data_IF_213056545200
#
_entry.id   IF_213056545200
#
_cell.length_a   1.000
_cell.length_b   1.000
_cell.length_c   1.000
_cell.angle_alpha   90.00
_cell.angle_beta   90.00
_cell.angle_gamma   90.00
#
_symmetry.space_group_name_H-M   'P 1'
#
loop_
_entity.id
_entity.type
_entity.pdbx_description
1 polymer ?
#
# COMPACT_ATOMS: atom_id res chain seq x y z
N UNK A 1 -39.00 -50.88 37.42
CA UNK A 1 -38.26 -50.75 36.44
C UNK A 1 -38.94 -49.14 35.96
N UNK A 2 -39.20 -48.13 36.81
CA UNK A 2 -39.80 -46.49 36.27
C UNK A 2 -39.15 -45.29 37.12
N UNK A 3 -38.30 -46.12 37.85
CA UNK A 3 -37.51 -44.66 38.23
C UNK A 3 -36.02 -44.67 37.80
N UNK A 4 -35.51 -45.29 36.91
CA UNK A 4 -34.22 -44.73 36.08
C UNK A 4 -34.93 -43.87 35.05
N UNK A 5 -36.39 -43.40 34.92
CA UNK A 5 -36.14 -43.23 33.18
C UNK A 5 -36.97 -41.28 34.10
N UNK A 6 -36.94 -41.20 35.27
CA UNK A 6 -37.23 -39.97 35.69
C UNK A 6 -35.81 -39.76 35.97
N UNK A 7 -35.02 -39.94 36.62
CA UNK A 7 -33.39 -39.61 37.09
C UNK A 7 -32.80 -39.01 35.58
N UNK A 8 -33.20 -39.79 34.42
CA UNK A 8 -32.54 -39.62 33.08
C UNK A 8 -33.15 -37.93 32.26
N UNK A 9 -34.69 -37.98 33.24
CA UNK A 9 -35.39 -36.95 32.20
C UNK A 9 -35.25 -35.58 33.50
N UNK A 10 -35.03 -35.87 34.26
CA UNK A 10 -34.62 -34.42 35.35
C UNK A 10 -32.89 -34.46 34.94
N UNK A 11 -32.02 -35.16 34.51
CA UNK A 11 -30.52 -35.11 34.19
C UNK A 11 -30.41 -34.22 33.23
N UNK A 12 -30.96 -34.40 31.73
CA UNK A 12 -31.37 -33.96 30.81
C UNK A 12 -31.98 -32.28 30.90
N UNK A 13 -33.05 -32.46 31.43
CA UNK A 13 -33.22 -30.80 31.95
C UNK A 13 -32.30 -29.70 32.28
N UNK A 14 -30.96 -30.49 34.03
CA UNK A 14 -30.38 -29.80 33.65
C UNK A 14 -29.14 -29.63 32.92
N UNK A 15 -28.77 -30.13 32.22
CA UNK A 15 -27.78 -29.83 30.94
C UNK A 15 -28.15 -28.87 30.13
N UNK A 16 -29.53 -28.37 30.27
CA UNK A 16 -29.77 -27.49 28.97
C UNK A 16 -30.38 -25.88 30.29
N UNK A 17 -30.37 -26.12 31.18
CA UNK A 17 -30.27 -24.81 32.19
C UNK A 17 -29.01 -24.20 32.12
N UNK A 18 -27.75 -24.65 31.71
CA UNK A 18 -26.64 -23.70 31.57
C UNK A 18 -25.82 -23.36 30.39
N UNK A 19 -27.20 -23.45 29.46
CA UNK A 19 -26.72 -22.45 28.33
C UNK A 19 -27.47 -20.84 28.90
N UNK A 20 -26.73 -20.50 29.83
CA UNK A 20 -26.73 -18.96 29.76
C UNK A 20 -25.63 -18.70 28.89
N UNK A 21 -25.47 -18.29 27.50
CA UNK A 21 -25.42 -17.62 26.93
C UNK A 21 -25.58 -16.27 26.71
N UNK A 22 -24.78 -15.63 27.83
CA UNK A 22 -23.87 -14.82 28.11
C UNK A 22 -23.34 -13.89 26.99
N UNK A 23 -24.37 -13.61 26.14
CA UNK A 23 -24.15 -12.42 24.94
C UNK A 23 -24.19 -10.88 26.10
N UNK A 24 -22.53 -11.03 26.35
CA UNK A 24 -22.37 -10.09 26.80
C UNK A 24 -22.63 -9.19 25.98
N UNK A 25 -23.65 -8.19 25.51
CA UNK A 25 -23.57 -7.06 24.96
C UNK A 25 -22.96 -6.01 25.76
N UNK A 26 -21.23 -6.20 25.31
CA UNK A 26 -20.44 -5.04 25.75
C UNK A 26 -21.67 -3.91 25.22
N UNK A 27 -21.69 -3.06 26.30
CA UNK A 27 -22.00 -1.69 26.20
C UNK A 27 -20.79 -1.10 25.89
N UNK A 28 -20.84 -0.65 24.20
CA UNK A 28 -19.54 -0.28 23.49
C UNK A 28 -19.91 1.20 24.08
N UNK A 29 -18.66 1.47 25.23
CA UNK A 29 -18.47 2.44 26.01
C UNK A 29 -17.50 2.85 25.48
N UNK A 30 -17.39 3.92 24.08
CA UNK A 30 -16.43 4.09 23.20
C UNK A 30 -17.39 4.12 21.91
N UNK A 31 -16.16 4.83 21.24
CA UNK A 31 -16.07 5.25 19.33
C UNK A 31 -16.20 3.36 18.97
N UNK A 32 -17.19 2.68 18.63
CA UNK A 32 -17.36 1.63 17.95
C UNK A 32 -16.73 1.60 16.42
N UNK A 33 -16.74 2.23 15.66
CA UNK A 33 -16.35 2.51 14.47
C UNK A 33 -17.41 2.07 13.38
N UNK A 34 -18.24 0.81 13.85
CA UNK A 34 -18.83 0.23 12.95
C UNK A 34 -19.85 0.17 11.65
N UNK A 35 -20.08 1.55 11.56
CA UNK A 35 -19.94 2.16 10.34
C UNK A 35 -19.45 3.52 9.44
N UNK A 36 -18.35 3.16 9.94
CA UNK A 36 -17.19 3.75 8.88
C UNK A 36 -17.21 3.66 7.64
N UNK A 37 -16.59 4.16 7.05
CA UNK A 37 -16.51 3.76 5.69
C UNK A 37 -15.75 5.19 5.01
N UNK A 38 -14.96 4.39 3.58
CA UNK A 38 -13.83 5.04 2.49
C UNK A 38 -15.06 5.92 1.73
N UNK A 39 -14.69 6.97 2.02
CA UNK A 39 -16.04 7.80 1.24
C UNK A 39 -15.30 8.26 -0.24
N UNK A 40 -14.02 8.47 -0.26
CA UNK A 40 -13.50 9.07 -1.59
C UNK A 40 -11.97 8.71 -1.61
N UNK A 41 -10.76 8.01 -2.68
CA UNK A 41 -10.01 8.00 -3.00
C UNK A 41 -9.25 8.83 -3.80
N UNK A 42 -8.11 9.38 -4.73
CA UNK A 42 -7.49 9.43 -5.49
C UNK A 42 -6.35 8.97 -5.47
N UNK A 43 -5.90 9.23 -6.93
CA UNK A 43 -4.95 8.41 -7.69
C UNK A 43 -3.78 9.64 -7.44
N UNK A 44 -2.63 8.58 -7.15
CA UNK A 44 -1.15 9.38 -7.06
C UNK A 44 0.12 9.41 -7.68
N UNK A 45 1.00 9.70 -7.94
CA UNK A 45 2.21 9.15 -8.41
C UNK A 45 3.42 8.66 -7.34
N UNK A 46 3.84 8.02 -8.46
CA UNK A 46 4.81 7.31 -7.93
C UNK A 46 6.36 7.58 -7.70
N UNK A 47 6.52 9.06 -7.38
CA UNK A 47 7.68 9.67 -7.62
C UNK A 47 8.26 10.38 -6.49
N UNK A 48 7.48 10.23 -5.18
CA UNK A 48 7.68 10.03 -3.42
C UNK A 48 7.26 11.67 -3.35
N UNK A 49 7.17 12.15 -3.84
CA UNK A 49 6.42 13.51 -3.73
C UNK A 49 4.50 13.95 -4.07
N UNK A 50 4.28 13.55 -4.89
CA UNK A 50 2.84 13.53 -5.56
C UNK A 50 2.22 12.65 -4.88
N UNK A 51 1.18 13.24 -3.73
CA UNK A 51 0.16 13.06 -2.69
C UNK A 51 -1.20 11.86 -3.74
N UNK A 52 -1.40 11.14 -3.15
CA UNK A 52 -2.97 10.05 -2.84
C UNK A 52 -3.41 11.06 -1.58
N UNK A 53 -4.76 11.01 -1.79
CA UNK A 53 -5.77 11.66 -0.82
C UNK A 53 -6.98 10.06 -0.58
N UNK A 54 -6.96 10.17 0.82
CA UNK A 54 -8.26 8.98 0.45
C UNK A 54 -8.91 10.25 2.11
N UNK A 55 -10.36 9.97 2.02
CA UNK A 55 -11.36 10.38 3.08
C UNK A 55 -12.27 9.45 3.45
N UNK A 56 -12.27 9.47 4.43
CA UNK A 56 -12.65 8.19 5.52
C UNK A 56 -13.88 8.76 6.39
N UNK A 57 -15.23 8.79 6.31
CA UNK A 57 -16.16 9.27 7.11
C UNK A 57 -15.61 8.25 8.41
N UNK A 58 -15.82 8.39 9.77
CA UNK A 58 -15.74 7.85 10.67
C UNK A 58 -17.33 7.93 11.76
N UNK A 59 -18.02 6.89 11.82
CA UNK A 59 -19.36 6.88 12.44
C UNK A 59 -19.51 5.03 13.23
N UNK A 60 -20.19 5.60 14.43
CA UNK A 60 -20.45 4.26 15.75
C UNK A 60 -21.92 3.59 14.64
N UNK A 61 -22.18 2.36 15.64
CA UNK A 61 -23.47 2.21 15.34
C UNK A 61 -24.52 2.67 14.99
N UNK A 62 -24.71 3.40 16.15
CA UNK A 62 -26.04 3.95 16.63
C UNK A 62 -25.90 5.44 15.73
N UNK A 63 -25.36 5.65 14.55
CA UNK A 63 -24.62 6.50 13.64
C UNK A 63 -24.12 7.90 13.87
N UNK A 64 -24.01 7.82 15.14
CA UNK A 64 -23.58 9.41 15.75
C UNK A 64 -21.81 9.18 15.51
N UNK A 65 -21.70 10.68 14.99
CA UNK A 65 -20.13 10.56 14.31
C UNK A 65 -19.17 10.87 15.08
N UNK A 66 -18.04 10.05 14.97
CA UNK A 66 -16.65 10.22 15.21
C UNK A 66 -16.02 11.25 15.17
N UNK A 67 -16.22 11.95 16.22
CA UNK A 67 -14.89 13.37 16.24
C UNK A 67 -13.69 13.34 17.01
N UNK A 68 -12.64 13.96 16.31
CA UNK A 68 -11.26 14.62 16.50
C UNK A 68 -10.77 12.86 17.01
N UNK A 69 -10.99 12.01 16.52
CA UNK A 69 -10.23 10.71 16.19
C UNK A 69 -9.64 10.77 14.89
N UNK A 70 -8.37 10.24 14.98
CA UNK A 70 -7.18 10.32 14.27
C UNK A 70 -6.65 8.90 13.61
N UNK A 71 -7.36 8.53 12.23
CA UNK A 71 -6.81 7.40 11.92
C UNK A 71 -5.31 6.77 11.99
N UNK A 72 -5.29 6.11 12.08
CA UNK A 72 -3.54 5.14 11.97
C UNK A 72 -3.71 4.49 10.69
N UNK A 73 -2.86 4.55 9.63
CA UNK A 73 -2.80 3.90 9.07
C UNK A 73 -1.59 2.79 8.78
N UNK A 74 -1.91 1.59 8.57
CA UNK A 74 -0.95 0.78 8.63
C UNK A 74 -0.93 -0.03 7.11
N UNK A 75 0.31 -0.41 7.19
CA UNK A 75 0.82 -1.33 5.57
C UNK A 75 0.15 -2.75 5.85
N UNK A 76 -0.84 -3.11 5.05
CA UNK A 76 -1.20 -4.60 5.34
C UNK A 76 -0.26 -5.53 4.85
N UNK A 77 0.71 -5.15 3.79
CA UNK A 77 1.70 -6.14 2.92
C UNK A 77 2.81 -5.71 3.30
N UNK A 78 3.92 -6.24 4.12
CA UNK A 78 5.24 -6.49 4.32
C UNK A 78 6.09 -6.63 3.54
N UNK A 79 6.23 -6.03 2.94
CA UNK A 79 7.16 -6.08 1.70
C UNK A 79 7.42 -3.99 1.57
N UNK A 80 8.98 -3.46 0.15
CA UNK A 80 9.08 -1.96 0.33
C UNK A 80 7.44 -1.65 -0.21
N UNK A 81 6.79 -1.08 0.57
CA UNK A 81 4.85 -0.72 0.18
C UNK A 81 5.87 0.28 -0.75
N UNK A 82 6.76 0.96 -0.70
CA UNK A 82 7.50 2.19 -1.65
C UNK A 82 6.43 3.21 -0.90
N UNK A 83 5.53 3.35 -0.02
CA UNK A 83 4.96 4.80 0.98
C UNK A 83 6.21 5.09 2.04
N UNK A 84 6.45 6.16 1.34
CA UNK A 84 7.47 6.90 1.89
C UNK A 84 6.99 8.19 2.88
N UNK A 85 5.85 8.15 2.91
CA UNK A 85 5.12 9.02 4.10
C UNK A 85 3.54 9.38 3.91
N UNK A 86 3.19 9.15 5.19
CA UNK A 86 1.42 9.69 5.57
C UNK A 86 0.95 10.00 6.34
N UNK A 87 -0.12 10.63 6.47
CA UNK A 87 -0.74 11.50 7.24
C UNK A 87 -2.21 11.89 7.23
N UNK A 88 -2.69 11.51 8.35
CA UNK A 88 -4.22 11.69 8.60
C UNK A 88 -4.76 12.72 9.79
N UNK A 89 -5.85 13.54 9.26
CA UNK A 89 -6.38 14.39 10.12
C UNK A 89 -7.42 13.61 11.32
N UNK A 90 -7.56 14.96 12.24
CA UNK A 90 -8.34 14.06 13.07
C UNK A 90 -9.83 14.30 12.14
N UNK A 91 -10.91 13.79 12.65
CA UNK A 91 -11.83 13.61 12.28
C UNK A 91 -12.44 15.02 12.58
N UNK A 92 -14.09 15.56 11.93
CA UNK A 92 -14.29 16.96 11.86
C UNK A 92 -15.61 16.70 12.55
N UNK A 93 -16.37 17.61 12.70
CA UNK A 93 -17.97 17.85 13.03
C UNK A 93 -18.74 16.86 12.32
N UNK A 94 -18.16 16.51 10.89
CA UNK A 94 -18.66 15.35 9.72
C UNK A 94 -18.01 14.08 10.46
N UNK A 95 -17.15 13.45 11.25
CA UNK A 95 -16.84 12.50 11.26
C UNK A 95 -15.82 12.25 9.86
N UNK A 96 -15.47 13.34 9.52
CA UNK A 96 -14.35 13.34 7.97
C UNK A 96 -12.89 13.39 8.60
N UNK A 97 -12.31 12.36 7.97
CA UNK A 97 -11.05 12.44 8.45
C UNK A 97 -10.08 12.46 7.22
N UNK A 98 -9.09 12.80 6.57
CA UNK A 98 -8.49 13.08 5.03
C UNK A 98 -6.71 12.52 5.29
N UNK A 99 -6.48 11.26 5.09
CA UNK A 99 -5.34 10.99 5.06
C UNK A 99 -4.72 11.44 3.61
N UNK A 100 -3.50 11.82 3.97
CA UNK A 100 -2.58 12.27 2.43
C UNK A 100 -1.68 11.17 2.82
N UNK A 101 -0.79 10.12 1.66
CA UNK A 101 -0.77 9.45 1.33
C UNK A 101 0.41 9.51 0.13
N UNK A 102 2.22 9.19 -0.02
CA UNK A 102 3.13 9.50 -1.10
C UNK A 102 3.92 7.97 -1.14
N UNK A 103 4.40 8.06 -1.93
CA UNK A 103 4.65 6.77 -2.50
C UNK A 103 6.02 6.66 -3.63
N UNK A 104 6.93 6.08 -3.74
CA UNK A 104 8.19 5.81 -4.88
C UNK A 104 7.90 4.72 -5.98
N UNK A 105 6.93 3.63 -5.26
CA UNK A 105 6.72 2.14 -5.83
C UNK A 105 5.33 2.72 -7.02
N UNK A 106 5.25 2.47 -8.37
CA UNK A 106 3.78 2.79 -9.01
C UNK A 106 3.17 1.36 -8.47
N UNK A 107 1.69 1.32 -9.12
CA UNK A 107 0.88 0.61 -9.27
C UNK A 107 -0.39 0.38 -7.60
N UNK A 108 -1.09 -0.36 -7.67
CA UNK A 108 -2.14 -0.58 -6.67
C UNK A 108 -1.36 -0.58 -4.65
N UNK A 109 -1.31 -0.11 -4.57
CA UNK A 109 -1.17 0.02 -2.72
C UNK A 109 -2.40 -0.27 -1.63
N UNK A 110 -2.70 -1.17 -1.05
CA UNK A 110 -3.99 -1.40 -0.26
C UNK A 110 -3.43 -1.26 1.29
N UNK A 111 -4.37 -0.12 1.63
CA UNK A 111 -3.80 0.47 2.84
C UNK A 111 -4.98 0.24 3.56
N UNK A 112 -4.72 -0.37 5.34
CA UNK A 112 -5.35 -0.91 6.60
C UNK A 112 -5.28 0.14 7.28
N UNK A 113 -6.61 0.83 8.40
CA UNK A 113 -6.24 1.57 9.54
C UNK A 113 -6.39 0.18 11.15
N UNK A 114 -5.28 0.62 11.59
CA UNK A 114 -5.10 -0.56 12.30
C UNK A 114 -6.02 0.15 13.61
N UNK A 115 -6.30 1.78 13.75
CA UNK A 115 -7.31 1.70 14.92
C UNK A 115 -8.31 2.11 15.17
N UNK A 116 -8.92 1.60 14.09
CA UNK A 116 -10.35 1.44 13.64
C UNK A 116 -10.43 0.01 13.66
N UNK A 117 -11.67 -0.69 14.22
CA UNK A 117 -11.70 -2.19 15.18
C UNK A 117 -12.45 -2.81 13.91
N UNK A 118 -13.34 -2.44 12.70
CA UNK A 118 -13.81 -2.60 11.54
C UNK A 118 -12.77 -3.49 10.51
N UNK A 119 -11.16 -3.10 10.81
CA UNK A 119 -10.27 -3.43 9.69
C UNK A 119 -11.00 -2.58 8.37
N UNK A 120 -10.70 -1.33 8.65
CA UNK A 120 -11.88 -0.75 7.29
C UNK A 120 -9.89 -0.91 6.00
N UNK A 121 -10.34 -1.03 4.59
CA UNK A 121 -9.20 -0.94 4.28
C UNK A 121 -9.56 0.00 2.55
N UNK A 122 -8.66 0.45 1.85
CA UNK A 122 -9.00 0.88 0.90
C UNK A 122 -7.44 0.58 -0.10
N UNK A 123 -7.82 0.70 -1.87
CA UNK A 123 -7.28 0.25 -2.40
C UNK A 123 -6.67 1.71 -3.51
N UNK A 124 -5.49 2.69 -3.17
CA UNK A 124 -4.81 3.12 -4.16
C UNK A 124 -4.10 2.80 -5.16
N UNK A 125 -4.14 2.87 -6.39
CA UNK A 125 -3.33 3.52 -7.67
C UNK A 125 -2.33 4.56 -7.25
N UNK A 126 -1.26 4.65 -7.59
CA UNK A 126 0.06 5.31 -7.78
C UNK A 126 0.71 5.23 -9.10
N UNK A 127 0.42 6.27 -10.58
CA UNK A 127 0.56 6.40 -11.50
C UNK A 127 2.10 6.24 -11.86
N UNK A 128 2.83 5.98 -12.67
CA UNK A 128 4.04 6.18 -12.76
C UNK A 128 4.08 7.70 -13.06
N UNK A 129 5.46 8.32 -12.97
CA UNK A 129 5.43 9.87 -13.23
C UNK A 129 5.65 9.93 -14.88
N UNK A 130 5.25 10.60 -15.35
CA UNK A 130 4.94 11.04 -16.70
C UNK A 130 6.54 11.68 -17.13
N UNK A 131 7.03 11.41 -17.73
CA UNK A 131 8.16 11.38 -18.39
C UNK A 131 8.63 12.13 -19.60
N UNK A 132 8.27 12.83 -19.42
CA UNK A 132 9.01 14.29 -20.07
C UNK A 132 9.37 14.56 -21.12
N UNK A 133 9.81 13.68 -22.10
CA UNK A 133 11.19 13.34 -22.95
C UNK A 133 11.64 12.22 -23.40
N UNK A 134 12.73 12.09 -24.25
CA UNK A 134 13.65 10.88 -24.27
C UNK A 134 14.50 10.79 -23.06
N UNK A 135 14.26 9.64 -22.26
CA UNK A 135 15.07 9.65 -20.82
C UNK A 135 15.98 8.45 -21.22
N UNK A 136 17.30 8.41 -20.95
CA UNK A 136 18.24 7.28 -20.93
C UNK A 136 18.33 6.75 -19.54
N UNK A 137 18.40 5.47 -19.12
CA UNK A 137 18.57 5.45 -17.55
C UNK A 137 19.54 3.97 -17.65
N UNK A 138 20.48 4.36 -17.10
CA UNK A 138 21.62 3.05 -16.66
C UNK A 138 21.67 2.81 -15.44
N UNK A 139 21.14 1.69 -15.60
CA UNK A 139 20.88 0.54 -14.24
C UNK A 139 21.77 -0.41 -14.56
N UNK A 140 22.88 -0.02 -12.74
CA UNK A 140 24.44 -0.18 -12.30
C UNK A 140 25.64 -0.20 -13.32
N UNK A 141 26.71 -0.03 -12.65
CA UNK A 141 27.92 0.12 -13.40
C UNK A 141 28.49 -0.83 -12.24
N UNK A 142 28.63 -1.86 -12.98
CA UNK A 142 29.90 -3.03 -12.13
C UNK A 142 31.30 -2.39 -12.25
N UNK A 143 32.17 -1.96 -11.49
CA UNK A 143 34.05 -1.73 -12.09
C UNK A 143 34.14 -0.17 -12.16
N UNK A 144 34.90 0.48 -11.08
CA UNK A 144 35.08 1.93 -11.97
C UNK A 144 37.15 1.51 -11.90
N UNK A 145 37.37 1.33 -12.96
CA UNK A 145 38.44 2.03 -12.99
C UNK A 145 38.99 3.02 -13.62
N UNK A 146 39.75 3.13 -12.55
CA UNK A 146 40.77 4.85 -12.31
C UNK A 146 41.93 4.85 -12.74
N UNK A 147 41.91 5.82 -14.43
CA UNK A 147 43.41 6.04 -15.21
C UNK A 147 43.50 7.59 -14.81
N UNK A 148 44.76 8.12 -14.68
CA UNK A 148 44.89 9.28 -14.29
C UNK A 148 44.81 10.32 -14.75
N UNK A 149 43.85 10.68 -15.82
CA UNK A 149 43.72 11.48 -16.78
C UNK A 149 41.83 11.72 -17.16
N UNK A 150 40.76 11.43 -16.14
CA UNK A 150 39.85 12.51 -15.66
C UNK A 150 38.66 11.41 -16.88
N UNK A 151 37.37 10.66 -16.06
CA UNK A 151 36.03 10.63 -16.73
C UNK A 151 35.64 9.47 -17.27
N UNK A 152 34.87 8.62 -16.72
CA UNK A 152 34.43 7.35 -17.15
C UNK A 152 33.47 6.85 -17.97
N UNK A 153 33.44 5.42 -17.39
CA UNK A 153 32.18 4.37 -17.84
C UNK A 153 32.00 3.38 -19.22
N UNK A 154 31.91 2.15 -18.88
CA UNK A 154 32.11 1.00 -20.03
C UNK A 154 30.86 0.25 -19.30
N UNK A 155 29.38 0.27 -20.18
CA UNK A 155 28.65 -1.30 -19.70
C UNK A 155 28.15 -1.79 -21.06
N UNK A 156 28.18 -3.24 -21.30
CA UNK A 156 28.42 -3.82 -22.14
C UNK A 156 27.45 -5.07 -21.35
N UNK A 157 25.85 -5.55 -22.04
CA UNK A 157 24.91 -5.92 -21.60
C UNK A 157 24.61 -7.16 -22.94
N UNK A 158 25.59 -7.98 -23.02
CA UNK A 158 25.03 -9.44 -23.80
C UNK A 158 24.98 -9.41 -25.40
N UNK A 159 25.74 -8.89 -25.82
CA UNK A 159 25.77 -9.37 -27.21
C UNK A 159 27.06 -10.27 -27.81
N UNK A 160 27.08 -11.35 -28.65
CA UNK A 160 28.17 -12.05 -29.35
C UNK A 160 28.92 -11.08 -30.37
N UNK A 161 28.41 -10.44 -30.86
CA UNK A 161 28.65 -9.58 -31.77
C UNK A 161 29.19 -7.93 -31.22
N UNK A 162 30.49 -7.58 -32.03
CA UNK A 162 31.29 -6.36 -32.03
C UNK A 162 30.14 -5.09 -32.09
N UNK A 163 30.56 -4.42 -31.25
CA UNK A 163 29.52 -3.17 -30.90
C UNK A 163 29.92 -2.26 -31.82
N UNK A 164 28.81 -1.31 -32.31
CA UNK A 164 29.48 -0.07 -32.79
C UNK A 164 30.32 1.09 -32.18
N UNK A 165 31.40 1.37 -33.27
CA UNK A 165 32.69 2.21 -32.22
C UNK A 165 32.49 3.51 -33.05
N UNK A 166 32.05 4.40 -32.31
CA UNK A 166 31.89 5.74 -32.93
C UNK A 166 32.99 6.63 -32.47
N UNK A 167 33.94 7.39 -33.59
CA UNK A 167 35.12 8.13 -32.93
C UNK A 167 34.86 9.37 -33.44
N UNK A 168 35.02 10.11 -32.70
CA UNK A 168 35.51 11.57 -33.00
C UNK A 168 36.39 12.29 -32.20
N UNK A 169 37.42 13.19 -32.86
CA UNK A 169 38.19 14.22 -32.25
C UNK A 169 39.40 13.27 -31.46
N UNK A 170 39.19 11.39 -31.10
CA UNK A 170 40.41 11.37 -30.66
C UNK A 170 39.37 10.45 -29.26
N UNK A 171 38.10 10.41 -29.23
CA UNK A 171 37.12 10.38 -28.52
C UNK A 171 36.20 8.77 -28.72
N UNK A 172 36.39 7.87 -28.18
CA UNK A 172 35.91 6.06 -28.82
C UNK A 172 34.67 6.05 -27.60
N UNK A 173 33.28 5.99 -28.79
CA UNK A 173 32.53 5.38 -28.13
C UNK A 173 31.92 4.20 -28.51
N UNK A 174 31.68 3.32 -27.64
CA UNK A 174 31.32 1.54 -27.81
C UNK A 174 29.94 1.30 -27.34
N UNK A 175 28.98 1.58 -28.28
CA UNK A 175 27.67 0.87 -28.09
C UNK A 175 26.84 -0.71 -28.76
N UNK A 176 26.87 -1.58 -27.35
CA UNK A 176 26.21 -2.80 -27.80
C UNK A 176 24.65 -2.64 -27.26
N UNK A 177 23.74 -2.57 -28.62
CA UNK A 177 22.08 -3.07 -27.96
C UNK A 177 22.06 -4.29 -28.51
N UNK A 178 21.06 -5.33 -27.66
CA UNK A 178 20.41 -6.06 -28.45
C UNK A 178 18.86 -5.55 -28.45
N UNK A 179 18.84 -4.87 -29.49
CA UNK A 179 16.97 -4.60 -29.95
C UNK A 179 17.64 -4.12 -31.65
N UNK A 180 16.28 -4.78 -32.51
CA UNK A 180 16.47 -4.43 -33.97
C UNK A 180 16.34 -2.93 -34.37
N UNK A 181 17.47 -2.19 -34.55
CA UNK A 181 17.08 -0.57 -35.23
C UNK A 181 16.68 -1.01 -36.39
N UNK A 182 14.96 -1.01 -36.39
CA UNK A 182 14.06 -1.18 -37.92
C UNK A 182 14.16 0.55 -38.53
N UNK A 183 15.61 0.09 -39.93
CA UNK A 183 15.60 1.72 -40.28
C UNK A 183 13.85 2.37 -40.74
N UNK A 184 13.24 3.18 -40.09
CA UNK A 184 12.18 3.67 -41.36
C UNK A 184 13.18 4.25 -42.37
N UNK A 185 12.64 3.50 -43.85
CA UNK A 185 12.63 4.27 -44.90
C UNK A 185 12.18 5.70 -45.23
#
# INVERSE_FOLDING_TARGET
MRVLNVAYKLLLLVLLANCSIDVAVEDLKGNDFLRSSVVSNSRGIGDGVTAAVVVIELRNSDDSLVTGHTPDLSLANTGSSGITYYSCTPSDQLGLSTCTIKAIIVGVKTIVFNNIEIGLSSDIFFDPPKRDGNFFQLISAGAVMEDASGYSVTTQLGSPYEGLKQEVDGYQIYISTTGAITPTE
#
